data_IF_369048835824
#
_entry.id   IF_369048835824
#
_cell.length_a   1.000
_cell.length_b   1.000
_cell.length_c   1.000
_cell.angle_alpha   90.00
_cell.angle_beta   90.00
_cell.angle_gamma   90.00
#
_symmetry.space_group_name_H-M   'P 1'
#
loop_
_entity.id
_entity.type
_entity.pdbx_description
1 polymer ?
#
# COMPACT_ATOMS: atom_id res chain seq x y z
N UNK A 1 -15.06 -29.84 4.59
CA UNK A 1 -14.40 -28.32 4.21
C UNK A 1 -14.02 -27.55 4.80
N UNK A 2 -13.38 -27.50 6.16
CA UNK A 2 -13.08 -26.42 7.01
C UNK A 2 -11.72 -25.64 7.74
N UNK A 3 -10.77 -26.97 7.48
CA UNK A 3 -9.43 -26.72 7.49
C UNK A 3 -8.91 -25.74 6.73
N UNK A 4 -8.99 -25.32 5.32
CA UNK A 4 -8.07 -24.75 4.21
C UNK A 4 -8.66 -23.35 4.97
N UNK A 5 -9.58 -23.44 4.86
CA UNK A 5 -10.19 -21.91 5.10
C UNK A 5 -10.10 -21.20 6.35
N UNK A 6 -9.95 -21.69 7.37
CA UNK A 6 -9.05 -21.43 8.45
C UNK A 6 -7.63 -21.30 8.74
N UNK A 7 -7.14 -22.08 7.96
CA UNK A 7 -5.42 -21.95 7.83
C UNK A 7 -5.10 -20.25 7.19
N UNK A 8 -5.97 -20.06 6.15
CA UNK A 8 -5.74 -19.04 5.10
C UNK A 8 -6.13 -17.70 6.22
N UNK A 9 -7.35 -17.89 6.79
CA UNK A 9 -7.48 -16.51 7.90
C UNK A 9 -6.68 -16.12 9.22
N UNK A 10 -5.91 -17.57 9.87
CA UNK A 10 -4.75 -16.96 10.46
C UNK A 10 -3.96 -16.71 10.01
N UNK A 11 -3.28 -16.84 8.75
CA UNK A 11 -2.04 -16.63 7.94
C UNK A 11 -2.31 -15.03 7.49
N UNK A 12 -3.95 -14.48 7.69
CA UNK A 12 -3.88 -13.28 6.94
C UNK A 12 -4.00 -12.37 7.87
N UNK A 13 -4.50 -12.66 9.36
CA UNK A 13 -4.47 -11.78 10.47
C UNK A 13 -2.95 -11.85 11.13
N UNK A 14 -2.52 -12.85 11.16
CA UNK A 14 -0.79 -12.78 11.38
C UNK A 14 0.15 -11.77 10.77
N UNK A 15 -0.10 -11.67 9.36
CA UNK A 15 0.45 -10.78 8.32
C UNK A 15 0.24 -9.46 8.60
N UNK A 16 -1.29 -9.29 8.88
CA UNK A 16 -1.93 -7.87 9.09
C UNK A 16 -0.90 -7.19 10.64
N UNK A 17 -1.15 -8.51 11.66
CA UNK A 17 -0.36 -7.98 12.88
C UNK A 17 0.52 -8.07 12.37
N UNK A 18 2.13 -7.92 11.67
CA UNK A 18 3.02 -7.83 11.22
C UNK A 18 3.26 -6.88 10.87
N UNK A 19 2.59 -6.15 9.80
CA UNK A 19 2.23 -5.24 8.73
C UNK A 19 2.21 -3.95 9.77
N UNK A 20 1.00 -4.19 10.83
CA UNK A 20 0.28 -3.41 11.58
C UNK A 20 1.93 -2.58 12.78
N UNK A 21 2.49 -3.88 13.55
CA UNK A 21 3.84 -3.72 13.83
C UNK A 21 4.86 -2.71 13.30
N UNK A 22 4.87 -2.96 12.40
CA UNK A 22 6.17 -2.56 11.23
C UNK A 22 5.47 -1.29 10.22
N UNK A 23 4.18 -0.12 10.67
CA UNK A 23 3.62 0.39 9.85
C UNK A 23 4.62 1.97 9.25
N UNK A 24 5.49 1.77 10.60
CA UNK A 24 6.66 3.08 10.03
C UNK A 24 7.39 3.30 8.53
N UNK A 25 7.92 2.02 8.15
CA UNK A 25 8.67 2.26 6.67
C UNK A 25 7.59 0.94 6.10
N UNK A 26 8.54 1.03 4.44
CA UNK A 26 8.08 0.57 3.52
C UNK A 26 9.05 -0.58 3.42
N UNK A 27 8.42 -1.71 3.21
CA UNK A 27 9.19 -3.30 3.16
C UNK A 27 9.19 -3.92 1.93
N UNK A 28 10.06 -4.52 1.38
CA UNK A 28 9.89 -5.10 0.04
C UNK A 28 9.28 -6.82 0.74
N UNK A 29 8.87 -7.25 -0.38
CA UNK A 29 8.16 -8.95 -0.13
C UNK A 29 9.33 -9.68 0.79
N UNK A 30 11.09 -9.51 0.22
CA UNK A 30 11.54 -10.31 0.73
C UNK A 30 12.18 -9.88 2.25
N UNK A 31 12.10 -8.53 2.49
CA UNK A 31 12.32 -8.17 3.91
C UNK A 31 11.15 -8.45 4.64
N UNK A 32 10.08 -8.47 4.19
CA UNK A 32 8.64 -8.52 4.82
C UNK A 32 9.27 -9.98 5.20
N UNK A 33 9.36 -11.25 4.45
CA UNK A 33 9.70 -12.30 4.45
C UNK A 33 10.82 -12.61 5.32
N UNK A 34 11.65 -12.17 5.38
CA UNK A 34 13.14 -12.18 6.40
C UNK A 34 12.75 -11.86 7.52
N UNK A 35 11.90 -11.05 7.92
CA UNK A 35 11.26 -10.30 9.14
C UNK A 35 10.15 -11.54 10.00
N UNK A 36 9.29 -12.04 9.13
CA UNK A 36 7.98 -13.03 9.69
C UNK A 36 8.98 -14.41 9.70
N UNK A 37 10.18 -14.93 9.10
CA UNK A 37 11.07 -15.41 9.33
C UNK A 37 11.62 -15.30 11.37
N UNK A 38 12.26 -14.56 11.64
CA UNK A 38 12.86 -14.49 12.87
C UNK A 38 11.80 -14.03 13.75
N UNK A 39 10.07 -13.75 13.51
CA UNK A 39 8.91 -13.59 14.59
C UNK A 39 8.77 -15.63 14.42
N UNK A 40 9.32 -16.69 13.89
CA UNK A 40 8.48 -17.85 13.79
C UNK A 40 7.87 -18.14 12.78
N UNK A 41 7.11 -17.44 11.81
CA UNK A 41 6.31 -17.53 10.60
C UNK A 41 6.69 -17.74 9.30
N UNK A 42 5.90 -18.77 9.10
CA UNK A 42 6.53 -19.17 7.34
C UNK A 42 5.38 -19.06 6.70
N UNK A 43 5.56 -18.25 5.80
CA UNK A 43 4.72 -17.90 4.04
C UNK A 43 5.27 -17.73 2.98
N UNK A 44 5.00 -18.59 1.91
CA UNK A 44 5.46 -18.14 0.69
C UNK A 44 5.71 -17.10 0.01
N UNK A 45 6.83 -16.85 -0.58
CA UNK A 45 6.95 -15.09 -1.27
C UNK A 45 5.56 -15.46 -2.58
N UNK A 46 4.75 -15.90 -2.99
CA UNK A 46 3.59 -16.11 -3.85
C UNK A 46 2.80 -15.17 -2.96
N UNK A 47 2.50 -16.56 -1.79
CA UNK A 47 1.17 -16.30 -0.85
C UNK A 47 1.60 -14.91 -0.21
N UNK A 48 2.66 -14.52 0.28
CA UNK A 48 2.74 -13.02 0.83
C UNK A 48 2.39 -12.07 -0.16
N UNK A 49 2.73 -11.98 -1.33
CA UNK A 49 2.54 -11.22 -2.87
C UNK A 49 1.28 -10.95 -2.73
N UNK A 50 0.68 -11.73 -3.38
CA UNK A 50 -0.80 -12.32 -3.19
C UNK A 50 -1.57 -11.48 -2.10
N UNK A 51 -1.15 -11.57 -1.36
CA UNK A 51 -2.17 -11.63 -0.18
C UNK A 51 -2.00 -9.44 0.47
N UNK A 52 -0.49 -9.20 -0.12
CA UNK A 52 -0.24 -7.69 0.07
C UNK A 52 -1.10 -7.50 -1.09
N UNK A 53 -1.17 -7.14 -2.52
CA UNK A 53 -2.26 -7.13 -3.08
C UNK A 53 -3.45 -6.85 -3.11
N UNK A 54 -3.81 -7.89 -2.59
CA UNK A 54 -5.29 -8.05 -2.19
C UNK A 54 -5.50 -6.91 -0.84
N UNK A 55 -4.60 -7.04 0.31
CA UNK A 55 -5.08 -5.71 0.73
C UNK A 55 -4.45 -4.36 0.45
N UNK A 56 -4.00 -4.37 -0.77
CA UNK A 56 -3.81 -2.91 -1.36
C UNK A 56 -4.87 -2.73 -2.01
N UNK A 57 -5.86 -3.63 -2.92
CA UNK A 57 -7.13 -3.76 -3.19
C UNK A 57 -8.02 -2.74 -2.18
N UNK A 58 -8.06 -3.80 -1.11
CA UNK A 58 -8.98 -3.43 -0.25
C UNK A 58 -8.42 -2.16 1.09
N UNK A 59 -7.42 -1.28 0.31
CA UNK A 59 -7.04 -0.56 0.83
C UNK A 59 -6.54 -0.42 2.61
N UNK A 60 -5.98 -1.36 2.90
CA UNK A 60 -5.33 -1.63 4.09
C UNK A 60 -3.96 -1.11 3.73
N UNK A 61 -3.36 -1.41 2.16
CA UNK A 61 -2.01 -1.39 2.69
C UNK A 61 -1.40 -0.21 1.59
N UNK A 62 -0.52 0.49 1.50
CA UNK A 62 0.02 1.66 0.13
C UNK A 62 1.06 0.65 -0.47
N UNK A 63 1.06 0.30 -1.62
CA UNK A 63 1.95 -0.16 -2.30
C UNK A 63 3.16 1.08 -3.41
N UNK A 64 4.43 0.93 -2.98
CA UNK A 64 5.43 1.81 -3.69
C UNK A 64 5.63 0.74 -5.09
N UNK A 65 5.10 0.84 -6.38
CA UNK A 65 5.09 -0.42 -7.66
C UNK A 65 6.70 0.17 -7.86
N UNK A 66 7.36 -1.56 -8.35
CA UNK A 66 8.54 -1.85 -8.88
C UNK A 66 9.05 -0.64 -9.74
N UNK A 67 9.83 -0.11 -9.80
CA UNK A 67 10.39 1.41 -10.36
C UNK A 67 11.95 1.33 -10.86
N UNK A 68 12.60 1.44 -12.26
CA UNK A 68 13.62 0.79 -12.48
C UNK A 68 14.35 -0.50 -11.82
N UNK A 69 14.23 -1.30 -12.18
CA UNK A 69 14.44 -2.69 -11.32
C UNK A 69 14.57 -2.97 -9.66
N UNK A 70 13.82 -1.76 -9.12
CA UNK A 70 13.77 -1.80 -7.98
C UNK A 70 12.68 -2.83 -7.10
N UNK A 71 12.32 -3.44 -6.37
CA UNK A 71 11.33 -4.29 -5.90
C UNK A 71 10.24 -3.12 -5.24
N UNK A 72 8.90 -4.06 -5.61
CA UNK A 72 7.74 -3.52 -5.20
C UNK A 72 7.79 -3.30 -3.29
N UNK A 73 7.61 -2.01 -3.20
CA UNK A 73 7.76 -1.99 -1.43
C UNK A 73 6.20 -1.94 -1.20
N UNK A 74 6.08 -2.12 0.14
CA UNK A 74 4.59 -2.56 0.81
C UNK A 74 4.39 -1.35 2.14
N UNK A 75 3.44 -0.97 2.67
CA UNK A 75 3.64 -0.13 3.96
C UNK A 75 2.09 -0.31 4.41
N UNK A 76 1.88 -0.97 5.94
CA UNK A 76 0.45 -0.89 6.44
C UNK A 76 0.16 0.50 6.57
N UNK A 77 -1.47 1.22 5.96
CA UNK A 77 -2.40 2.33 6.17
C UNK A 77 -3.31 2.07 7.19
N UNK A 78 -3.14 2.98 8.30
CA UNK A 78 -3.93 2.63 9.41
C UNK A 78 -5.17 3.28 8.43
N UNK A 79 -6.53 2.90 9.68
CA UNK A 79 -7.85 3.79 9.03
C UNK A 79 -8.07 5.50 9.05
N UNK A 80 -6.65 5.92 9.66
CA UNK A 80 -7.04 7.33 9.46
C UNK A 80 -6.83 7.72 7.56
N UNK A 81 -6.47 6.65 6.83
CA UNK A 81 -5.87 6.94 5.73
C UNK A 81 -6.63 6.77 4.25
N UNK A 82 -8.00 6.31 5.07
CA UNK A 82 -9.23 6.11 4.16
C UNK A 82 -9.95 7.05 3.89
N UNK A 83 -10.34 8.27 4.48
CA UNK A 83 -11.05 9.18 4.23
C UNK A 83 -10.40 10.72 3.03
N UNK A 84 -9.38 10.16 2.77
CA UNK A 84 -8.43 11.25 1.94
C UNK A 84 -8.78 11.40 0.54
N UNK A 85 -9.36 12.21 -0.31
CA UNK A 85 -9.22 12.48 -1.48
C UNK A 85 -8.22 11.86 -2.29
N UNK A 86 -7.15 10.92 -1.75
CA UNK A 86 -6.36 10.62 -2.34
C UNK A 86 -4.60 10.58 -1.31
N UNK A 87 -3.77 10.39 -2.33
CA UNK A 87 -2.39 10.05 -1.19
C UNK A 87 -1.18 10.40 -2.00
N UNK A 88 -0.28 11.43 -1.52
CA UNK A 88 0.88 11.45 -2.24
C UNK A 88 2.42 10.49 -2.01
N UNK A 89 2.91 9.61 -2.88
CA UNK A 89 3.79 8.84 -1.85
C UNK A 89 5.66 8.88 -2.47
N UNK A 90 6.12 9.35 -1.62
CA UNK A 90 7.77 9.11 -2.02
C UNK A 90 8.40 8.39 -2.58
N UNK A 91 8.74 7.74 -3.44
CA UNK A 91 9.71 7.18 -4.02
C UNK A 91 10.52 6.54 -3.39
N UNK A 92 11.37 7.52 -2.60
CA UNK A 92 12.92 7.16 -2.16
C UNK A 92 12.45 7.00 -0.63
N UNK A 93 11.54 7.34 -0.04
CA UNK A 93 11.26 7.54 1.65
C UNK A 93 10.75 6.35 1.90
N UNK A 94 9.12 6.63 0.92
CA UNK A 94 8.06 6.06 1.44
C UNK A 94 6.55 7.36 1.61
N UNK A 95 7.41 8.20 2.46
CA UNK A 95 6.57 9.35 2.88
C UNK A 95 5.33 9.25 2.48
N UNK A 96 4.28 8.72 2.92
CA UNK A 96 3.00 8.92 2.83
C UNK A 96 2.05 10.57 2.92
N UNK A 97 1.74 10.89 2.41
CA UNK A 97 0.86 12.73 2.61
C UNK A 97 -0.40 12.94 2.23
N UNK A 98 -1.33 12.66 2.83
CA UNK A 98 -3.00 12.98 2.36
C UNK A 98 -2.94 14.27 1.31
N UNK A 99 -3.49 13.63 0.65
CA UNK A 99 -3.74 15.07 -0.90
C UNK A 99 -4.92 15.88 -0.40
N UNK A 100 -5.03 16.33 0.64
CA UNK A 100 -6.21 17.45 0.69
C UNK A 100 -5.60 19.05 0.32
N UNK A 101 -6.23 19.17 -1.03
CA UNK A 101 -6.00 20.60 -1.54
C UNK A 101 -7.11 20.62 -2.35
N UNK A 102 -7.77 21.96 -2.51
CA UNK A 102 -8.87 22.09 -3.10
C UNK A 102 -8.48 21.81 -4.64
N UNK A 103 -7.36 22.30 -4.95
CA UNK A 103 -6.82 22.07 -6.44
C UNK A 103 -7.06 20.56 -6.76
N UNK A 104 -7.30 19.20 -6.30
CA UNK A 104 -7.62 18.23 -6.63
C UNK A 104 -8.70 18.15 -7.40
N UNK A 105 -10.03 18.99 -6.96
CA UNK A 105 -11.28 19.03 -7.09
C UNK A 105 -11.17 19.26 -8.72
N UNK A 106 -10.75 20.80 -8.69
CA UNK A 106 -10.48 21.36 -10.24
C UNK A 106 -9.27 20.40 -11.13
N UNK A 107 -8.76 19.66 -10.56
CA UNK A 107 -8.05 18.93 -11.73
C UNK A 107 -8.41 17.67 -11.63
N UNK A 108 -9.56 16.86 -10.96
CA UNK A 108 -10.72 16.09 -11.48
C UNK A 108 -11.43 16.47 -12.32
N UNK A 109 -12.38 17.40 -12.30
CA UNK A 109 -12.85 18.13 -13.30
C UNK A 109 -12.65 18.45 -14.97
N UNK A 110 -10.85 19.04 -14.47
CA UNK A 110 -10.08 18.75 -15.75
C UNK A 110 -10.14 17.52 -16.82
N UNK A 111 -9.58 16.58 -15.92
CA UNK A 111 -9.32 15.31 -16.17
C UNK A 111 -11.02 14.84 -17.26
N UNK A 112 -12.08 14.96 -15.97
CA UNK A 112 -13.59 14.39 -16.98
C UNK A 112 -13.57 15.19 -18.20
N UNK A 113 -13.50 16.36 -18.47
CA UNK A 113 -14.19 17.30 -19.38
C UNK A 113 -12.91 17.05 -20.04
N UNK A 114 -11.77 17.48 -20.40
CA UNK A 114 -11.11 17.34 -21.36
C UNK A 114 -10.36 16.17 -22.04
N UNK A 115 -10.24 14.64 -20.76
CA UNK A 115 -10.34 13.82 -21.38
C UNK A 115 -11.26 12.67 -20.97
N UNK A 116 -12.27 12.60 -21.26
CA UNK A 116 -13.46 12.25 -20.55
C UNK A 116 -13.29 10.95 -19.92
N UNK A 117 -12.39 11.56 -18.62
CA UNK A 117 -12.41 10.16 -17.63
C UNK A 117 -12.35 10.67 -16.13
N UNK A 118 -13.02 9.43 -15.46
CA UNK A 118 -13.88 9.90 -14.08
C UNK A 118 -12.49 9.05 -13.25
N UNK A 119 -12.29 10.30 -12.42
CA UNK A 119 -10.87 9.66 -11.23
C UNK A 119 -11.62 9.09 -9.96
N UNK A 120 -11.25 8.26 -9.74
CA UNK A 120 -11.55 7.73 -7.99
C UNK A 120 -10.13 7.80 -7.49
N UNK A 121 -10.73 9.34 -6.68
CA UNK A 121 -10.20 10.19 -5.70
C UNK A 121 -9.73 9.39 -4.69
N UNK A 122 -10.88 8.34 -4.32
CA UNK A 122 -10.66 7.51 -2.76
C UNK A 122 -9.21 6.28 -3.13
N UNK A 123 -9.30 6.61 -4.27
CA UNK A 123 -7.82 5.36 -4.80
C UNK A 123 -6.63 5.74 -5.19
N UNK A 124 -6.93 7.27 -5.84
CA UNK A 124 -5.60 7.77 -6.35
C UNK A 124 -4.68 8.10 -5.31
N UNK A 125 -3.20 7.57 -6.04
CA UNK A 125 -1.88 7.31 -5.44
C UNK A 125 -1.65 7.82 -6.33
N UNK A 126 -0.74 9.13 -6.35
CA UNK A 126 0.24 10.13 -6.83
C UNK A 126 1.75 9.68 -6.23
N UNK A 127 2.56 9.60 -7.07
CA UNK A 127 3.56 9.28 -6.83
C UNK A 127 5.15 10.20 -7.03
N UNK A 128 5.84 10.38 -6.11
CA UNK A 128 6.52 11.97 -6.44
C UNK A 128 7.91 11.52 -5.49
N UNK A 129 8.86 12.81 -4.76
CA UNK A 129 9.67 13.12 -3.85
C UNK A 129 9.21 14.09 -3.17
N UNK A 130 8.73 13.50 -1.52
CA UNK A 130 9.02 14.71 -0.65
C UNK A 130 10.18 16.05 -0.54
N UNK A 131 9.63 16.83 0.11
CA UNK A 131 10.99 18.05 0.31
C UNK A 131 12.27 17.43 1.11
N UNK A 132 12.27 16.78 1.72
CA UNK A 132 13.39 16.03 2.92
C UNK A 132 14.57 14.77 1.96
N UNK A 133 13.68 14.83 0.42
CA UNK A 133 14.09 13.23 -0.59
C UNK A 133 14.79 13.87 -1.78
N UNK A 134 14.83 15.40 -2.03
CA UNK A 134 14.48 16.40 -3.33
C UNK A 134 16.10 16.70 -2.99
#
# INVERSE_FOLDING_TARGET
MGERGQYQTKQRENILQCLKANQEKFYTVEQFMDYMRNEGMHAGQTTLYRMLERMHQEGMVTKIPSMDGSPAQYRYIGDEDKQNHGKLVCLKCGQTVPLKCDCMEDFSVHILNEHHFELDQQHTTLYGYCSLCR
#
